data_IF_455543152958
#
_entry.id   IF_455543152958
#
_cell.length_a   1.000
_cell.length_b   1.000
_cell.length_c   1.000
_cell.angle_alpha   90.00
_cell.angle_beta   90.00
_cell.angle_gamma   90.00
#
_symmetry.space_group_name_H-M   'P 1'
#
loop_
_entity.id
_entity.type
_entity.pdbx_description
1 polymer ?
#
# COMPACT_ATOMS: atom_id res chain seq x y z
N UNK A 1 7.40 -10.03 25.21
CA UNK A 1 6.75 -9.73 24.01
C UNK A 1 6.43 -8.55 23.48
N UNK A 2 6.65 -7.76 22.89
CA UNK A 2 6.50 -6.33 22.09
C UNK A 2 5.02 -5.97 22.01
N UNK A 3 4.72 -5.16 22.68
CA UNK A 3 2.84 -4.67 22.56
C UNK A 3 3.03 -4.76 21.41
N UNK A 4 1.65 -4.71 20.55
CA UNK A 4 0.80 -4.47 19.75
C UNK A 4 1.23 -2.44 19.17
N UNK A 5 0.99 -1.92 20.30
CA UNK A 5 0.86 -0.19 20.41
C UNK A 5 2.18 -0.02 19.96
N UNK A 6 3.20 -0.93 20.77
CA UNK A 6 4.83 -0.20 20.28
C UNK A 6 4.72 -0.68 18.93
N UNK A 7 4.61 -1.92 18.16
CA UNK A 7 4.71 -2.40 16.80
C UNK A 7 4.38 -1.06 16.27
N UNK A 8 2.98 -0.60 16.40
CA UNK A 8 2.17 0.07 15.64
C UNK A 8 2.91 1.59 15.46
N UNK A 9 3.07 2.09 16.61
CA UNK A 9 4.51 3.95 16.71
C UNK A 9 5.62 3.23 16.18
N UNK A 10 6.03 1.81 16.44
CA UNK A 10 7.35 1.72 15.64
C UNK A 10 6.88 1.53 13.60
N UNK A 11 6.13 1.12 13.32
CA UNK A 11 6.08 1.25 11.82
C UNK A 11 5.47 2.27 11.22
N UNK A 12 4.95 3.39 12.18
CA UNK A 12 4.39 5.06 12.31
C UNK A 12 6.08 5.48 12.35
N UNK A 13 6.77 5.62 12.95
CA UNK A 13 7.91 6.39 13.44
C UNK A 13 9.02 5.83 11.94
N UNK A 14 8.90 5.17 11.59
CA UNK A 14 9.95 4.01 10.44
C UNK A 14 9.22 5.04 9.03
N UNK A 15 7.75 4.20 9.09
CA UNK A 15 8.06 5.34 7.49
C UNK A 15 7.90 6.94 7.56
N UNK A 16 7.83 7.67 8.80
CA UNK A 16 8.07 8.93 8.53
C UNK A 16 9.68 9.28 8.40
N UNK A 17 10.46 8.58 8.62
CA UNK A 17 11.68 8.99 8.38
C UNK A 17 11.92 8.10 6.72
N UNK A 18 11.24 7.79 5.87
CA UNK A 18 11.64 7.53 4.70
C UNK A 18 11.29 8.14 3.75
N UNK A 19 11.82 8.68 3.15
CA UNK A 19 12.11 9.56 1.43
C UNK A 19 10.47 9.40 1.18
N UNK A 20 9.78 10.45 1.00
CA UNK A 20 8.22 10.51 0.41
C UNK A 20 8.11 9.15 -0.99
N UNK A 21 9.57 8.83 -1.44
CA UNK A 21 9.16 8.24 -2.58
C UNK A 21 9.78 6.65 -2.54
N UNK A 22 10.09 6.37 -1.67
CA UNK A 22 10.34 5.27 -1.74
C UNK A 22 9.49 4.58 -1.29
N UNK A 23 8.87 3.14 -1.60
CA UNK A 23 8.30 2.24 -1.70
C UNK A 23 7.75 1.53 -0.38
N UNK A 24 8.77 1.28 0.66
CA UNK A 24 8.41 0.65 1.78
C UNK A 24 7.71 0.84 2.85
N UNK A 25 7.45 3.04 2.26
CA UNK A 25 5.91 3.63 3.10
C UNK A 25 5.19 2.69 2.92
N UNK A 26 4.66 1.90 1.69
CA UNK A 26 3.43 1.25 1.24
C UNK A 26 3.45 0.09 2.51
N UNK A 27 4.31 -0.48 2.34
CA UNK A 27 4.30 -1.93 3.23
C UNK A 27 4.33 -1.56 4.82
N UNK A 28 4.77 -0.67 5.33
CA UNK A 28 4.97 0.08 6.80
C UNK A 28 3.71 0.34 6.84
N UNK A 29 2.70 1.04 6.36
CA UNK A 29 1.32 1.67 6.64
C UNK A 29 0.50 0.47 6.27
N UNK A 30 0.68 -0.69 5.20
CA UNK A 30 -0.37 -1.84 5.53
C UNK A 30 -0.15 -2.72 6.98
N UNK A 31 1.12 -2.54 7.16
CA UNK A 31 1.20 -3.18 8.27
C UNK A 31 0.76 -3.09 9.62
N UNK A 32 1.02 -1.64 9.89
CA UNK A 32 0.42 -0.58 10.63
C UNK A 32 -1.61 -0.42 10.82
N UNK A 33 -2.08 -0.48 9.50
CA UNK A 33 -3.83 -0.82 9.82
C UNK A 33 -4.10 -2.15 9.75
N UNK A 34 -2.72 -3.73 9.61
CA UNK A 34 -3.12 -4.82 10.11
C UNK A 34 -3.56 -5.08 11.05
N UNK A 35 -2.10 -4.17 12.30
CA UNK A 35 -2.25 -4.62 13.50
C UNK A 35 -2.98 -3.50 14.56
N UNK A 36 -3.13 -2.24 13.63
CA UNK A 36 -4.63 -1.41 14.01
C UNK A 36 -6.13 -2.03 14.24
N UNK A 37 -6.34 -2.50 12.95
CA UNK A 37 -7.69 -3.17 12.91
C UNK A 37 -8.09 -4.61 13.19
N UNK A 38 -6.96 -5.16 13.07
CA UNK A 38 -7.17 -7.08 13.56
C UNK A 38 -7.36 -7.46 12.26
N UNK A 39 -7.06 -6.65 11.02
CA UNK A 39 -7.62 -7.25 10.27
C UNK A 39 -6.50 -8.31 8.77
N UNK A 40 -7.03 -8.68 7.66
CA UNK A 40 -6.11 -9.22 6.10
C UNK A 40 -5.30 -8.44 5.74
N UNK A 41 -4.41 -8.76 4.49
CA UNK A 41 -3.93 -7.94 3.62
C UNK A 41 -4.63 -7.30 2.76
N UNK A 42 -6.12 -7.87 1.77
CA UNK A 42 -6.50 -7.31 1.28
C UNK A 42 -7.28 -6.04 1.77
N UNK A 43 -7.77 -6.37 2.81
CA UNK A 43 -8.80 -5.47 3.28
C UNK A 43 -8.14 -3.95 4.06
N UNK A 44 -6.77 -4.75 4.82
CA UNK A 44 -5.49 -3.06 5.22
C UNK A 44 -5.40 -2.37 3.49
N UNK A 45 -5.73 -3.02 2.66
CA UNK A 45 -4.96 -2.38 1.36
C UNK A 45 -6.47 -1.53 0.86
N UNK A 46 -7.44 -1.87 1.22
CA UNK A 46 -8.67 -1.15 1.07
C UNK A 46 -9.07 -0.36 1.89
N UNK A 47 -8.74 -0.57 3.12
CA UNK A 47 -8.34 0.56 4.35
C UNK A 47 -7.83 1.59 3.70
N UNK A 48 -6.26 1.20 3.56
CA UNK A 48 -5.17 2.62 2.90
C UNK A 48 -5.98 3.53 1.95
N UNK A 49 -6.74 2.93 0.61
CA UNK A 49 -6.85 2.99 -0.31
C UNK A 49 -8.41 4.53 -0.13
N UNK A 50 -8.91 4.48 1.52
CA UNK A 50 -9.88 5.34 1.92
C UNK A 50 -9.36 6.33 1.72
N UNK A 51 -8.34 6.72 2.27
CA UNK A 51 -7.42 8.09 2.46
C UNK A 51 -6.74 8.52 0.61
N UNK A 52 -7.26 9.79 -0.02
CA UNK A 52 -7.10 10.37 -0.97
C UNK A 52 -5.65 10.48 -0.95
N UNK A 53 -5.28 11.05 -0.07
CA UNK A 53 -3.59 11.11 0.12
C UNK A 53 -2.90 9.61 -0.08
N UNK A 54 -2.79 9.00 -0.04
CA UNK A 54 -2.32 7.41 -0.15
C UNK A 54 -2.71 6.62 -1.25
N UNK A 55 -4.28 7.09 -1.83
CA UNK A 55 -4.69 6.56 -2.85
C UNK A 55 -3.70 7.53 -4.22
N UNK A 56 -3.68 8.86 -4.53
CA UNK A 56 -2.74 9.59 -4.79
C UNK A 56 -1.12 8.66 -5.01
N UNK A 57 -0.70 8.71 -3.86
CA UNK A 57 1.11 8.17 -3.81
C UNK A 57 0.69 7.28 -4.64
N UNK A 58 0.03 6.30 -4.61
CA UNK A 58 0.36 4.63 -4.25
C UNK A 58 -0.22 4.66 -6.08
N UNK A 59 -0.91 5.32 -6.66
CA UNK A 59 -1.08 5.52 -8.44
C UNK A 59 0.57 6.37 -8.53
N UNK A 60 1.12 7.42 -8.07
CA UNK A 60 1.95 7.95 -8.68
C UNK A 60 3.14 6.93 -8.48
N UNK A 61 3.35 5.67 -7.69
CA UNK A 61 4.75 4.79 -7.16
C UNK A 61 4.39 3.97 -8.60
N UNK A 62 2.62 3.78 -8.53
CA UNK A 62 3.04 2.13 -9.24
C UNK A 62 3.24 3.17 -11.02
N UNK A 63 2.90 4.31 -11.50
CA UNK A 63 3.62 4.79 -12.59
C UNK A 63 4.53 5.43 -12.93
N UNK A 64 5.25 5.84 -11.95
CA UNK A 64 6.94 6.35 -11.70
C UNK A 64 7.91 5.39 -11.54
N UNK A 65 7.89 4.03 -10.63
CA UNK A 65 8.54 3.42 -10.04
C UNK A 65 8.40 2.01 -10.23
N UNK A 66 9.06 1.67 -11.45
CA UNK A 66 9.61 -0.05 -12.28
C UNK A 66 9.30 -0.82 -11.45
N UNK A 67 9.96 -0.96 -9.58
CA UNK A 67 9.57 -2.31 -9.28
C UNK A 67 8.31 -1.92 -8.43
N UNK A 68 7.69 -0.97 -8.27
CA UNK A 68 6.06 -0.42 -8.26
C UNK A 68 5.16 -1.02 -9.12
N UNK A 69 5.64 -0.64 -10.27
CA UNK A 69 4.72 -1.15 -11.15
C UNK A 69 4.81 -2.82 -11.46
N UNK A 70 5.61 -3.66 -11.29
CA UNK A 70 5.73 -4.76 -11.59
C UNK A 70 5.42 -5.53 -10.64
N UNK A 71 4.95 -4.85 -9.00
CA UNK A 71 4.31 -5.53 -8.11
C UNK A 71 2.82 -5.43 -8.19
N UNK A 72 2.44 -3.95 -8.71
CA UNK A 72 1.23 -3.81 -9.33
C UNK A 72 0.51 -4.44 -10.71
N UNK A 73 1.72 -4.81 -11.57
CA UNK A 73 1.02 -6.13 -12.93
C UNK A 73 0.50 -7.19 -12.48
N UNK A 74 1.56 -7.70 -11.55
CA UNK A 74 1.79 -8.60 -10.53
C UNK A 74 0.20 -9.02 -9.86
N UNK A 75 0.12 -7.44 -8.91
CA UNK A 75 -1.34 -8.23 -7.99
C UNK A 75 -2.44 -7.89 -8.85
N UNK A 76 -2.63 -7.21 -10.05
CA UNK A 76 -3.31 -7.43 -11.27
C UNK A 76 -3.91 -8.79 -12.26
N UNK A 77 -2.19 -9.68 -12.04
CA UNK A 77 -2.53 -11.21 -12.62
C UNK A 77 -3.12 -12.13 -12.36
N UNK A 78 -2.80 -11.91 -10.48
CA UNK A 78 -3.12 -12.87 -9.54
C UNK A 78 -4.70 -12.82 -8.99
N UNK A 79 -5.42 -11.51 -8.97
CA UNK A 79 -6.46 -10.92 -8.56
C UNK A 79 -7.64 -11.10 -9.50
N UNK A 80 -7.44 -10.72 -10.64
CA UNK A 80 -7.81 -10.36 -11.78
C UNK A 80 -8.99 -9.28 -11.61
N UNK A 81 -10.75 -10.12 -11.98
CA UNK A 81 -11.78 -8.84 -11.85
C UNK A 81 -11.65 -8.34 -9.84
N UNK A 82 -10.94 -9.12 -8.76
CA UNK A 82 -10.96 -8.87 -7.34
C UNK A 82 -10.26 -7.87 -7.75
N UNK A 83 -8.75 -7.57 -8.43
CA UNK A 83 -7.73 -6.62 -7.82
C UNK A 83 -8.08 -5.09 -7.54
N UNK A 84 -7.82 -4.39 -6.93
CA UNK A 84 -7.96 -3.15 -6.66
C UNK A 84 -7.25 -2.34 -7.45
N UNK A 85 -6.43 -2.36 -8.28
CA UNK A 85 -6.05 -2.08 -9.42
C UNK A 85 -6.44 -2.22 -10.92
N UNK A 86 -6.65 -1.26 -11.54
CA UNK A 86 -7.17 -1.30 -12.68
C UNK A 86 -5.72 -0.97 -13.95
N UNK A 87 -5.67 -1.30 -15.02
CA UNK A 87 -5.30 -0.60 -15.80
C UNK A 87 -5.62 0.02 -16.80
N UNK A 88 -5.39 1.08 -16.81
CA UNK A 88 -6.04 2.23 -18.04
C UNK A 88 -5.58 2.36 -19.45
N UNK A 89 -5.26 1.86 -20.36
CA UNK A 89 -3.57 1.79 -21.63
C UNK A 89 -2.98 1.68 -20.54
N UNK A 90 -1.61 2.63 -20.76
CA UNK A 90 -0.25 2.14 -20.43
C UNK A 90 -0.52 2.98 -18.86
N UNK A 91 -1.49 3.43 -18.33
CA UNK A 91 -1.27 3.64 -17.11
C UNK A 91 -1.79 2.81 -16.09
N UNK A 92 -1.77 2.76 -15.05
CA UNK A 92 -2.14 1.87 -13.80
C UNK A 92 -2.67 2.86 -12.52
N UNK A 93 -4.14 2.41 -12.25
CA UNK A 93 -4.51 3.50 -11.27
C UNK A 93 -5.69 2.46 -10.29
N UNK A 94 -5.80 2.80 -8.93
CA UNK A 94 -6.73 2.60 -7.74
C UNK A 94 -8.05 2.29 -8.58
N UNK A 95 -9.07 1.31 -8.14
CA UNK A 95 -10.37 1.83 -8.56
C UNK A 95 -11.17 2.29 -7.48
#
# INVERSE_FOLDING_TARGET
MEDTASLIAFYRARRAELDPSDGSRWYLLIKEIRLLKGCGIDEAHAIALTDPAWRRWLEQQINSNVACRKAALRHIRRNGDASIIAQQGERLAVR
#
